data_IF_957524740268
#
_entry.id   IF_957524740268
#
_cell.length_a   1.000
_cell.length_b   1.000
_cell.length_c   1.000
_cell.angle_alpha   90.00
_cell.angle_beta   90.00
_cell.angle_gamma   90.00
#
_symmetry.space_group_name_H-M   'P 1'
#
loop_
_entity.id
_entity.type
_entity.pdbx_description
1 polymer ?
#
# COMPACT_ATOMS: atom_id res chain seq x y z
N UNK A 1 3.75 2.56 -26.75
CA UNK A 1 3.73 3.47 -26.01
C UNK A 1 5.16 4.38 -26.10
N UNK A 2 4.45 5.67 -26.74
CA UNK A 2 5.82 6.16 -26.65
C UNK A 2 6.89 6.42 -25.45
N UNK A 3 7.88 6.52 -25.62
CA UNK A 3 9.03 6.65 -24.47
C UNK A 3 8.92 7.87 -23.82
N UNK A 4 8.34 8.17 -22.68
CA UNK A 4 8.40 9.29 -22.42
C UNK A 4 9.64 9.91 -21.92
N UNK A 5 10.59 10.65 -22.48
CA UNK A 5 11.80 11.02 -22.06
C UNK A 5 11.62 12.00 -20.99
N UNK A 6 12.11 12.20 -19.64
CA UNK A 6 11.91 12.54 -18.55
C UNK A 6 13.42 13.51 -18.48
N UNK A 7 13.25 14.97 -18.15
CA UNK A 7 14.61 15.55 -17.83
C UNK A 7 15.14 15.05 -17.00
N UNK A 8 14.98 14.55 -15.76
CA UNK A 8 16.06 13.65 -14.77
C UNK A 8 15.87 12.34 -14.62
N UNK A 9 17.23 11.87 -15.12
CA UNK A 9 17.39 10.19 -14.83
C UNK A 9 16.75 9.61 -13.61
N UNK A 10 16.15 10.15 -12.76
CA UNK A 10 15.52 9.75 -11.71
C UNK A 10 14.25 9.16 -12.01
N UNK A 11 13.16 9.40 -12.58
CA UNK A 11 11.87 9.47 -13.31
C UNK A 11 12.11 8.63 -14.55
N UNK A 12 13.37 9.11 -15.50
CA UNK A 12 13.51 7.65 -16.55
C UNK A 12 13.51 6.31 -15.90
N UNK A 13 14.47 6.18 -14.66
CA UNK A 13 14.76 5.18 -14.09
C UNK A 13 13.43 4.74 -13.30
N UNK A 14 12.30 5.23 -13.51
CA UNK A 14 10.98 4.95 -12.48
C UNK A 14 10.10 4.32 -13.73
N UNK A 15 10.12 5.24 -14.89
CA UNK A 15 9.50 4.66 -15.99
C UNK A 15 9.68 3.62 -16.72
N UNK A 16 11.46 2.91 -16.57
CA UNK A 16 11.75 2.11 -17.06
C UNK A 16 11.47 0.82 -16.45
N UNK A 17 11.86 1.03 -14.65
CA UNK A 17 11.43 0.04 -13.97
C UNK A 17 9.82 -0.17 -13.68
N UNK A 18 8.81 0.38 -13.97
CA UNK A 18 7.47 0.34 -14.16
C UNK A 18 6.68 0.03 -15.79
N UNK A 19 7.92 0.08 -16.21
CA UNK A 19 7.23 -0.15 -18.00
C UNK A 19 6.85 -1.38 -18.17
N UNK A 20 7.38 -2.22 -18.29
CA UNK A 20 6.55 -3.65 -18.07
C UNK A 20 5.26 -4.24 -16.71
N UNK A 21 5.28 -3.40 -15.80
CA UNK A 21 3.94 -3.77 -14.84
C UNK A 21 3.21 -3.23 -14.98
N UNK A 22 1.98 -3.49 -14.57
CA UNK A 22 0.85 -3.09 -14.85
C UNK A 22 0.25 -1.70 -13.69
N UNK A 23 -0.14 -0.48 -13.88
CA UNK A 23 -0.12 0.42 -12.85
C UNK A 23 -0.78 -0.31 -11.35
N UNK A 24 -0.48 -0.76 -10.41
CA UNK A 24 -1.34 -1.16 -9.26
C UNK A 24 -2.23 -0.18 -8.34
N UNK A 25 -3.34 -0.40 -8.23
CA UNK A 25 -4.79 0.05 -7.92
C UNK A 25 -4.29 0.07 -6.11
N UNK A 26 -4.94 1.41 -5.75
CA UNK A 26 -5.80 0.86 -4.46
C UNK A 26 -6.92 0.37 -4.39
N UNK A 27 -7.37 -0.36 -3.21
CA UNK A 27 -8.67 -1.44 -3.41
C UNK A 27 -9.33 -0.54 -3.00
N UNK A 28 -10.84 -0.77 -3.16
CA UNK A 28 -12.10 -0.08 -3.21
C UNK A 28 -12.39 1.14 -1.87
N UNK A 29 -11.84 1.11 -0.97
CA UNK A 29 -12.11 2.10 0.33
C UNK A 29 -11.11 3.24 0.46
N UNK A 30 -9.77 2.94 0.40
CA UNK A 30 -8.57 3.29 -0.23
C UNK A 30 -8.75 4.35 -1.13
N UNK A 31 -9.30 4.11 -2.02
CA UNK A 31 -8.94 4.25 -3.84
C UNK A 31 -10.04 5.71 -3.15
N UNK A 32 -11.64 5.43 -2.47
CA UNK A 32 -12.30 6.50 -2.70
C UNK A 32 -11.68 7.40 -1.52
N UNK A 33 -11.47 6.90 -0.63
CA UNK A 33 -10.75 7.93 -0.15
C UNK A 33 -9.76 8.99 -0.44
N UNK A 34 -8.79 8.21 -1.19
CA UNK A 34 -7.74 8.99 -1.57
C UNK A 34 -8.55 10.35 -2.50
N UNK A 35 -9.67 9.49 -2.93
CA UNK A 35 -10.42 11.02 -4.14
C UNK A 35 -11.34 11.76 -3.47
N UNK A 36 -11.76 11.74 -1.91
CA UNK A 36 -12.73 12.27 -1.49
C UNK A 36 -11.92 13.00 -0.26
N UNK A 37 -11.02 12.52 0.01
CA UNK A 37 -10.39 12.62 1.48
C UNK A 37 -8.78 12.51 1.69
N UNK A 38 -7.87 12.45 1.08
CA UNK A 38 -6.85 11.91 0.92
C UNK A 38 -5.85 12.21 2.81
N UNK A 39 -6.24 12.94 3.31
CA UNK A 39 -5.80 13.59 4.62
C UNK A 39 -6.00 12.54 5.48
N UNK A 40 -7.60 11.79 5.35
CA UNK A 40 -7.92 10.51 6.38
C UNK A 40 -7.33 9.18 5.67
N UNK A 41 -6.70 9.33 4.53
CA UNK A 41 -6.09 8.01 4.17
C UNK A 41 -4.41 7.98 4.68
N UNK A 42 -3.94 9.57 4.52
CA UNK A 42 -2.79 9.81 4.63
C UNK A 42 -2.40 9.44 6.78
N UNK A 43 -3.75 9.75 7.28
CA UNK A 43 -3.25 9.30 8.92
C UNK A 43 -4.04 8.29 9.52
N UNK A 44 -4.57 7.29 8.21
CA UNK A 44 -4.73 6.12 8.39
C UNK A 44 -3.31 5.15 8.43
N UNK A 45 -2.63 5.60 7.26
CA UNK A 45 -1.36 4.52 6.80
C UNK A 45 -0.14 5.14 7.66
N UNK A 46 -0.29 6.04 8.25
CA UNK A 46 0.69 6.99 9.24
C UNK A 46 0.66 5.96 10.46
N UNK A 47 -0.37 5.50 11.00
CA UNK A 47 -0.94 4.23 11.94
C UNK A 47 0.10 3.07 11.39
N UNK A 48 -0.29 2.85 10.51
CA UNK A 48 0.25 1.67 10.19
C UNK A 48 2.12 1.70 9.52
N UNK A 49 2.15 2.30 9.33
CA UNK A 49 3.82 2.54 9.05
C UNK A 49 4.33 2.79 10.91
N UNK A 50 3.37 3.11 11.49
CA UNK A 50 4.65 3.27 12.95
C UNK A 50 4.08 2.00 13.40
N UNK A 51 2.93 0.81 12.79
CA UNK A 51 2.44 -0.25 13.48
C UNK A 51 4.01 -1.38 13.30
N UNK A 52 3.44 -1.10 11.81
CA UNK A 52 4.61 -2.16 11.47
C UNK A 52 6.55 -1.89 11.88
N UNK A 53 6.80 -0.30 12.17
CA UNK A 53 8.05 -0.39 13.21
C UNK A 53 7.64 -1.11 14.74
N UNK A 54 6.94 -0.91 15.34
CA UNK A 54 7.15 -1.55 16.34
C UNK A 54 6.82 -3.28 16.24
N UNK A 55 6.34 -3.64 15.26
CA UNK A 55 6.20 -5.61 14.72
C UNK A 55 7.38 -5.70 13.93
N UNK A 56 8.41 -5.13 13.85
CA UNK A 56 9.55 -5.68 13.33
C UNK A 56 10.45 -6.71 13.81
N UNK A 57 10.35 -7.29 12.75
CA UNK A 57 11.38 -8.99 13.32
C UNK A 57 10.04 -10.21 13.66
N UNK A 58 8.50 -9.55 13.89
CA UNK A 58 7.67 -10.32 14.21
C UNK A 58 7.54 -11.40 12.67
N UNK A 59 7.25 -12.74 13.30
CA UNK A 59 7.23 -13.80 12.33
C UNK A 59 5.64 -13.69 11.38
N UNK A 60 5.01 -13.60 12.56
CA UNK A 60 3.26 -13.70 12.05
C UNK A 60 2.34 -12.73 12.94
N UNK A 61 1.62 -11.99 12.33
CA UNK A 61 0.43 -10.95 12.71
C UNK A 61 -0.49 -10.99 12.42
N UNK A 62 -1.68 -10.95 12.99
CA UNK A 62 -3.20 -10.83 12.35
C UNK A 62 -3.55 -9.50 12.30
N UNK A 63 -4.25 -8.72 11.23
CA UNK A 63 -4.85 -7.67 11.39
C UNK A 63 -6.86 -7.91 11.61
N UNK A 64 -7.42 -7.64 12.33
CA UNK A 64 -8.52 -7.62 12.42
C UNK A 64 -9.24 -6.32 12.01
N UNK A 65 -10.17 -6.36 10.90
CA UNK A 65 -10.59 -5.68 10.02
C UNK A 65 -9.94 -4.61 8.89
N UNK A 66 -9.67 -5.25 8.30
CA UNK A 66 -8.29 -5.02 7.08
C UNK A 66 -8.99 -4.36 5.89
N UNK A 67 -10.35 -4.16 5.62
CA UNK A 67 -11.13 -3.43 4.68
C UNK A 67 -10.38 -4.11 3.41
N UNK A 68 -9.92 -2.88 2.46
CA UNK A 68 -9.01 -3.48 0.96
C UNK A 68 -8.15 -4.09 1.73
N UNK A 69 -7.17 -3.94 2.55
CA UNK A 69 -5.86 -4.53 2.67
C UNK A 69 -4.83 -3.11 2.37
N UNK A 70 -5.32 -2.75 1.74
CA UNK A 70 -3.95 -1.15 1.00
C UNK A 70 -2.73 -1.04 1.86
N UNK A 71 -3.51 -0.77 3.08
CA UNK A 71 -2.48 -0.25 4.28
C UNK A 71 -2.14 -1.58 5.04
N UNK A 72 -2.31 -2.81 4.79
CA UNK A 72 -1.65 -3.48 5.45
C UNK A 72 -0.44 -3.83 4.76
N UNK A 73 -0.24 -3.55 3.59
CA UNK A 73 1.31 -3.35 2.63
C UNK A 73 2.13 -2.78 3.52
N UNK A 74 2.00 -1.89 4.35
CA UNK A 74 2.79 -1.15 5.41
C UNK A 74 3.72 -1.71 6.09
N UNK A 75 2.87 -2.72 6.86
CA UNK A 75 2.54 -4.07 8.05
C UNK A 75 3.73 -4.46 7.32
N UNK A 76 3.29 -5.44 6.27
CA UNK A 76 4.11 -6.73 5.25
C UNK A 76 5.02 -6.33 5.07
N UNK A 77 5.72 -5.06 5.24
CA UNK A 77 7.03 -4.75 4.65
C UNK A 77 8.35 -5.18 5.56
N UNK A 78 7.55 -5.10 6.99
CA UNK A 78 8.84 -5.67 7.92
C UNK A 78 8.30 -6.91 9.04
N UNK A 79 7.55 -7.53 8.29
CA UNK A 79 6.81 -9.00 9.20
C UNK A 79 7.06 -10.14 8.21
N UNK A 80 7.16 -11.32 8.22
CA UNK A 80 7.53 -12.15 7.39
C UNK A 80 5.92 -12.76 7.23
N UNK A 81 4.99 -12.91 7.95
CA UNK A 81 3.39 -12.77 7.28
C UNK A 81 2.36 -12.08 7.47
N UNK A 82 1.74 -11.70 7.40
CA UNK A 82 0.23 -10.71 7.61
C UNK A 82 -0.69 -11.50 7.23
N UNK A 83 -1.30 -12.21 8.56
CA UNK A 83 -2.83 -12.54 8.21
C UNK A 83 -4.22 -11.31 7.93
N UNK A 84 -4.48 -11.59 7.52
CA UNK A 84 -6.03 -9.98 7.18
C UNK A 84 -7.05 -11.29 7.51
N UNK A 85 -8.38 -10.13 8.82
CA UNK A 85 -9.38 -10.79 7.83
C UNK A 85 -9.99 -9.69 8.24
N UNK A 86 -11.55 -9.77 7.75
CA UNK A 86 -12.85 -8.69 8.30
C UNK A 86 -13.83 -9.36 7.62
N UNK A 87 -14.82 -8.45 8.27
CA UNK A 87 -16.58 -8.77 8.43
C UNK A 87 -16.88 -9.19 7.41
N UNK A 88 -16.54 -8.08 6.27
CA UNK A 88 -17.53 -8.67 4.89
C UNK A 88 -16.74 -9.32 3.55
N UNK A 89 -17.64 -10.29 3.52
CA UNK A 89 -17.11 -11.60 2.58
C UNK A 89 -16.26 -10.73 1.29
N UNK A 90 -16.94 -9.37 1.40
CA UNK A 90 -16.01 -8.83 -0.31
C UNK A 90 -14.52 -8.22 0.43
N UNK A 91 -14.21 -8.35 1.42
CA UNK A 91 -12.85 -8.15 1.97
C UNK A 91 -12.18 -9.28 2.64
#
# INVERSE_FOLDING_TARGET
MDSKKTDSHYYEELFEKTAAQAAETLGAHYNYSWKTDPRRMLFAFSRYKFVGKMFEGFDRVLEVGCGDASATRLVQQTVNEVVVTDFDQVF
#
